data_IF_599427190808
#
_entry.id   IF_599427190808
#
_cell.length_a   1.000
_cell.length_b   1.000
_cell.length_c   1.000
_cell.angle_alpha   90.00
_cell.angle_beta   90.00
_cell.angle_gamma   90.00
#
_symmetry.space_group_name_H-M   'P 1'
#
loop_
_entity.id
_entity.type
_entity.pdbx_description
1 polymer ?
#
# COMPACT_ATOMS: atom_id res chain seq x y z
N UNK A 1 0.48 -5.74 14.86
CA UNK A 1 1.94 -4.45 14.54
C UNK A 1 1.86 -4.61 13.12
N UNK A 2 1.77 -3.18 12.78
CA UNK A 2 1.90 -2.84 11.30
C UNK A 2 3.96 -3.02 10.85
N UNK A 3 4.25 -4.08 9.38
CA UNK A 3 5.38 -3.96 9.63
C UNK A 3 5.73 -2.91 8.72
N UNK A 4 4.51 -2.51 7.45
CA UNK A 4 5.33 -1.86 6.58
C UNK A 4 4.08 -1.13 6.05
N UNK A 5 4.12 -0.07 4.73
CA UNK A 5 3.16 0.63 4.19
C UNK A 5 3.90 0.85 2.69
N UNK A 6 3.11 0.32 1.71
CA UNK A 6 3.96 0.87 0.25
C UNK A 6 2.45 1.76 -0.94
N UNK A 7 3.07 2.52 -1.36
CA UNK A 7 1.79 2.97 -2.03
C UNK A 7 2.62 2.92 -3.48
N UNK A 8 1.86 2.17 -4.25
CA UNK A 8 2.20 1.38 -5.82
C UNK A 8 1.46 2.08 -6.99
N UNK A 9 1.96 2.79 -7.89
CA UNK A 9 1.14 3.59 -9.05
C UNK A 9 0.55 2.39 -9.81
N UNK A 10 0.25 2.82 -10.80
CA UNK A 10 -0.91 1.94 -11.85
C UNK A 10 0.41 1.16 -12.91
N UNK A 11 1.30 1.65 -12.62
CA UNK A 11 2.24 0.84 -13.66
C UNK A 11 3.29 -0.28 -12.86
N UNK A 12 3.31 -0.28 -11.28
CA UNK A 12 3.90 -1.02 -10.59
C UNK A 12 5.13 -0.26 -10.08
N UNK A 13 5.64 1.32 -10.47
CA UNK A 13 6.14 1.86 -9.70
C UNK A 13 5.98 2.11 -8.32
N UNK A 14 6.94 1.93 -7.08
CA UNK A 14 6.95 2.66 -6.00
C UNK A 14 6.86 3.91 -5.73
N UNK A 15 5.92 4.64 -5.53
CA UNK A 15 5.67 5.64 -4.63
C UNK A 15 6.11 6.32 -3.58
N UNK A 16 5.84 5.16 -2.98
CA UNK A 16 5.82 5.53 -1.39
C UNK A 16 6.06 4.53 0.05
N UNK A 17 7.32 4.27 0.73
CA UNK A 17 7.33 3.21 1.69
C UNK A 17 7.68 3.73 3.11
N UNK A 18 6.59 3.03 3.98
CA UNK A 18 7.77 3.47 5.30
C UNK A 18 7.34 2.40 5.84
N UNK A 19 8.32 1.58 6.83
CA UNK A 19 8.63 0.97 7.65
C UNK A 19 8.77 1.13 9.24
N UNK A 20 8.27 0.25 10.17
CA UNK A 20 8.90 0.17 11.14
C UNK A 20 9.17 -0.54 11.77
N UNK A 21 9.66 -1.76 11.24
CA UNK A 21 10.18 -2.34 12.25
C UNK A 21 12.37 -2.32 11.30
N UNK A 22 12.49 -3.97 10.54
CA UNK A 22 13.73 -3.66 10.29
C UNK A 22 14.30 -3.15 9.00
N UNK A 23 14.73 -1.86 8.89
CA UNK A 23 15.07 -1.14 7.06
C UNK A 23 15.11 -1.78 6.56
N UNK A 24 14.61 -2.17 5.47
CA UNK A 24 14.90 -2.95 4.10
C UNK A 24 15.19 -2.66 2.93
N UNK A 25 16.60 -2.93 2.31
CA UNK A 25 17.17 -2.66 1.12
C UNK A 25 16.30 -1.56 0.52
N UNK A 26 16.44 -0.05 -0.41
CA UNK A 26 15.54 0.39 -1.24
C UNK A 26 15.69 -0.47 -2.47
N UNK A 27 15.92 -1.44 -3.22
CA UNK A 27 15.84 -2.09 -4.52
C UNK A 27 15.03 -3.37 -4.02
N UNK A 28 15.32 -4.12 -2.51
CA UNK A 28 14.10 -4.95 -2.46
C UNK A 28 13.17 -4.26 -2.49
N UNK A 29 12.44 -3.19 -1.80
CA UNK A 29 10.86 -2.74 -1.51
C UNK A 29 10.51 -2.61 -3.16
N UNK A 30 11.63 -1.97 -4.15
CA UNK A 30 11.14 -1.94 -5.29
C UNK A 30 10.86 -3.30 -5.90
N UNK A 31 11.57 -4.28 -6.11
CA UNK A 31 11.48 -5.23 -6.14
C UNK A 31 9.92 -6.12 -5.61
N UNK A 32 9.90 -5.55 -4.45
CA UNK A 32 8.83 -6.34 -3.64
C UNK A 32 7.03 -5.36 -4.45
N UNK A 33 7.11 -4.10 -4.65
CA UNK A 33 6.25 -3.45 -5.43
C UNK A 33 5.84 -4.14 -6.95
N UNK A 34 6.95 -4.59 -7.75
CA UNK A 34 6.86 -4.73 -9.37
C UNK A 34 6.44 -6.21 -9.20
N UNK A 35 6.88 -7.05 -7.92
CA UNK A 35 6.08 -8.23 -7.34
C UNK A 35 4.74 -8.66 -7.65
N UNK A 36 3.99 -8.12 -6.11
CA UNK A 36 3.10 -7.72 -6.13
C UNK A 36 1.98 -7.33 -7.23
N UNK A 37 2.65 -6.19 -8.06
CA UNK A 37 2.02 -6.07 -9.67
C UNK A 37 1.53 -6.82 -10.59
N UNK A 38 2.74 -7.45 -10.89
CA UNK A 38 2.78 -8.70 -11.72
C UNK A 38 1.75 -9.85 -10.84
N UNK A 39 2.14 -10.80 -9.69
CA UNK A 39 1.66 -11.20 -9.48
C UNK A 39 -0.36 -10.72 -9.24
N UNK A 40 -0.73 -9.92 -9.04
CA UNK A 40 -2.15 -9.58 -9.25
C UNK A 40 -2.91 -9.57 -10.38
N UNK A 41 -1.79 -9.02 -11.89
CA UNK A 41 -2.36 -9.25 -12.92
C UNK A 41 -2.34 -10.62 -13.55
N UNK A 42 -1.43 -11.92 -12.33
CA UNK A 42 -1.66 -13.11 -13.22
C UNK A 42 -2.88 -13.58 -12.39
N UNK A 43 -2.92 -13.25 -11.31
CA UNK A 43 -4.75 -13.65 -10.49
C UNK A 43 -5.47 -13.18 -10.85
N UNK A 44 -5.83 -12.02 -11.47
CA UNK A 44 -6.50 -11.62 -12.56
C UNK A 44 -7.23 -12.77 -13.94
N UNK A 45 -5.75 -12.88 -14.55
CA UNK A 45 -6.23 -14.09 -15.57
C UNK A 45 -6.01 -15.66 -14.68
N UNK A 46 -6.06 -15.83 -13.85
CA UNK A 46 -6.19 -17.18 -12.97
C UNK A 46 -7.49 -17.31 -12.87
N UNK A 47 -8.34 -16.07 -12.56
CA UNK A 47 -9.39 -15.99 -11.71
C UNK A 47 -10.51 -16.96 -12.54
N UNK A 48 -11.32 -17.76 -12.11
CA UNK A 48 -12.57 -18.92 -12.52
C UNK A 48 -13.04 -17.87 -13.03
N UNK A 49 -13.83 -16.74 -12.84
CA UNK A 49 -15.36 -15.93 -12.95
C UNK A 49 -14.66 -14.84 -13.53
N UNK A 50 -13.54 -14.84 -14.26
CA UNK A 50 -13.04 -13.44 -15.24
C UNK A 50 -12.75 -12.57 -14.29
N UNK A 51 -11.95 -12.62 -13.36
CA UNK A 51 -11.51 -11.74 -12.18
C UNK A 51 -12.06 -10.13 -12.47
N UNK A 52 -12.67 -9.74 -11.29
CA UNK A 52 -12.99 -8.53 -11.07
C UNK A 52 -11.87 -7.95 -10.38
N UNK A 53 -10.57 -8.35 -9.69
CA UNK A 53 -10.14 -8.00 -8.65
C UNK A 53 -8.79 -9.07 -8.69
N UNK A 54 -7.53 -8.59 -8.66
CA UNK A 54 -6.22 -8.74 -8.14
C UNK A 54 -6.46 -9.26 -6.88
N UNK A 55 -5.11 -9.64 -6.23
CA UNK A 55 -4.51 -10.12 -5.41
C UNK A 55 -4.90 -8.88 -4.35
N UNK A 56 -5.67 -9.53 -3.49
CA UNK A 56 -5.88 -8.60 -2.24
C UNK A 56 -4.93 -9.07 -1.15
N UNK A 57 -5.22 -10.10 -0.42
CA UNK A 57 -4.40 -10.90 0.95
C UNK A 57 -3.74 -12.02 0.46
N UNK A 58 -2.35 -11.56 1.25
CA UNK A 58 -1.83 -12.77 1.21
C UNK A 58 -1.15 -13.19 2.50
N UNK A 59 -1.52 -14.14 2.97
CA UNK A 59 -1.61 -14.64 4.32
C UNK A 59 -0.32 -15.55 4.42
N UNK A 60 0.61 -15.28 5.21
CA UNK A 60 1.84 -16.08 5.56
C UNK A 60 1.68 -16.75 6.90
N UNK A 61 2.43 -17.29 7.50
CA UNK A 61 2.66 -17.80 8.70
C UNK A 61 3.38 -17.32 9.64
N UNK A 62 3.47 -15.78 9.33
CA UNK A 62 4.19 -14.80 10.32
C UNK A 62 3.89 -13.72 9.73
N UNK A 63 3.30 -12.98 8.73
CA UNK A 63 2.60 -11.92 8.28
C UNK A 63 1.42 -12.07 7.82
N UNK A 64 0.65 -10.96 7.65
CA UNK A 64 -0.21 -10.94 6.28
C UNK A 64 -0.15 -9.67 5.50
N UNK A 65 -0.15 -10.21 4.49
CA UNK A 65 0.14 -8.40 3.64
C UNK A 65 -1.70 -8.54 2.86
N UNK A 66 -1.60 -7.15 3.00
CA UNK A 66 -3.45 -6.76 2.63
C UNK A 66 -3.02 -5.56 1.30
N UNK A 67 -3.60 -5.56 0.45
CA UNK A 67 -3.86 -4.76 -0.92
C UNK A 67 -5.26 -4.51 -0.85
N UNK A 68 -5.00 -3.20 -0.99
CA UNK A 68 -6.24 -2.26 -2.00
C UNK A 68 -5.86 -1.58 -2.94
N UNK A 69 -6.53 -2.14 -4.68
CA UNK A 69 -6.38 -1.15 -5.91
C UNK A 69 -7.44 0.38 -5.65
N UNK A 70 -7.18 1.09 -5.94
CA UNK A 70 -8.10 1.96 -5.96
C UNK A 70 -9.11 2.05 -7.87
N UNK A 71 -9.92 2.98 -8.24
CA UNK A 71 -10.53 2.50 -9.57
C UNK A 71 -9.57 3.40 -10.24
N UNK A 72 -8.50 4.03 -10.07
CA UNK A 72 -7.54 4.77 -10.60
C UNK A 72 -6.58 3.82 -11.23
N UNK A 73 -6.34 2.46 -10.56
CA UNK A 73 -5.30 1.95 -10.75
C UNK A 73 -3.86 1.67 -9.64
N UNK A 74 -4.22 2.71 -8.47
CA UNK A 74 -3.32 2.89 -7.76
C UNK A 74 -3.44 1.58 -6.36
N UNK A 75 -1.97 1.20 -5.94
CA UNK A 75 -2.33 0.17 -5.24
C UNK A 75 -1.51 0.31 -4.03
N UNK A 76 -2.60 -0.16 -3.05
CA UNK A 76 -1.74 0.26 -1.15
C UNK A 76 -1.81 -0.95 -0.50
N UNK A 77 -0.71 -1.05 -0.50
CA UNK A 77 -0.22 -2.23 0.46
C UNK A 77 0.35 -2.00 1.93
N UNK A 78 0.04 -2.86 3.03
CA UNK A 78 0.31 -2.99 3.96
C UNK A 78 0.45 -4.17 4.00
N UNK A 79 1.64 -4.12 5.05
CA UNK A 79 2.16 -5.92 5.75
C UNK A 79 1.67 -5.52 7.18
N UNK A 80 1.15 -6.56 7.79
CA UNK A 80 0.93 -6.87 9.02
C UNK A 80 1.10 -8.27 9.99
N UNK A 81 1.16 -8.23 11.42
CA UNK A 81 0.76 -9.10 12.27
C UNK A 81 -0.45 -10.13 11.49
N UNK A 82 -0.37 -11.33 11.82
CA UNK A 82 -1.23 -11.80 11.47
C UNK A 82 -2.99 -11.32 12.19
N UNK A 83 -2.66 -11.08 13.47
CA UNK A 83 -3.95 -10.73 14.28
C UNK A 83 -4.60 -9.55 14.27
N UNK A 84 -4.16 -8.60 13.42
CA UNK A 84 -4.71 -7.30 12.86
C UNK A 84 -5.82 -7.04 12.31
N UNK A 85 -6.99 -6.52 12.71
CA UNK A 85 -8.20 -6.72 12.27
C UNK A 85 -8.13 -4.74 11.78
N UNK A 86 -9.16 -4.78 10.90
CA UNK A 86 -9.55 -3.57 10.58
C UNK A 86 -8.71 -2.68 9.52
N UNK A 87 -7.65 -3.80 9.13
CA UNK A 87 -6.93 -3.41 8.18
C UNK A 87 -7.47 -2.94 6.65
N UNK A 88 -8.76 -3.45 5.93
CA UNK A 88 -9.07 -2.79 4.99
C UNK A 88 -9.63 -1.13 5.38
N UNK A 89 -10.31 -0.79 6.08
CA UNK A 89 -10.70 0.48 6.43
C UNK A 89 -9.45 1.56 6.40
N UNK A 90 -8.65 1.11 7.13
CA UNK A 90 -7.14 1.62 7.18
C UNK A 90 -6.74 1.88 5.74
N UNK A 91 -6.50 1.24 4.96
CA UNK A 91 -6.32 1.07 3.30
C UNK A 91 -6.77 2.15 2.07
N UNK A 92 -8.31 2.24 2.88
CA UNK A 92 -9.31 3.00 2.26
C UNK A 92 -8.85 4.50 2.36
N UNK A 93 -8.76 4.42 3.91
CA UNK A 93 -8.16 5.79 4.61
C UNK A 93 -6.72 6.28 4.19
N UNK A 94 -5.93 5.23 3.95
CA UNK A 94 -4.49 5.55 3.87
C UNK A 94 -4.84 6.29 1.76
N UNK A 95 -5.79 5.48 1.16
CA UNK A 95 -6.06 6.25 -0.05
C UNK A 95 -6.63 7.45 0.28
N UNK A 96 -7.43 7.95 1.32
CA UNK A 96 -7.91 9.21 1.20
C UNK A 96 -6.85 10.07 1.53
N UNK A 97 -5.94 9.47 2.36
CA UNK A 97 -4.57 10.39 3.26
C UNK A 97 -3.52 10.72 1.77
N UNK A 98 -3.74 9.91 0.85
CA UNK A 98 -2.76 10.05 -0.44
C UNK A 98 -3.69 11.00 -1.41
N UNK A 99 -4.76 11.29 -1.34
CA UNK A 99 -5.51 12.50 -2.37
C UNK A 99 -5.95 13.41 -1.86
N UNK A 100 -5.73 13.74 -0.75
CA UNK A 100 -5.97 14.44 0.34
C UNK A 100 -4.67 15.41 0.34
N UNK A 101 -3.46 15.01 0.88
CA UNK A 101 -2.14 15.72 1.24
C UNK A 101 -1.06 15.49 -0.09
N UNK A 102 -0.86 14.57 -1.06
CA UNK A 102 -0.05 14.40 -2.46
C UNK A 102 -0.69 14.79 -3.34
N UNK A 103 -2.00 14.37 -3.78
CA UNK A 103 -2.84 14.76 -5.06
C UNK A 103 -3.23 15.88 -5.10
N UNK A 104 -3.66 16.86 -3.97
CA UNK A 104 -4.06 18.12 -3.79
C UNK A 104 -2.65 18.94 -4.10
N UNK A 105 -1.40 18.75 -3.77
CA UNK A 105 -0.08 19.73 -3.78
C UNK A 105 -0.18 19.91 -5.13
N UNK A 106 -0.01 21.16 -5.66
CA UNK A 106 0.43 21.90 -6.79
C UNK A 106 1.30 21.64 -7.64
N UNK A 107 2.64 21.12 -6.61
CA UNK A 107 4.18 20.90 -6.48
C UNK A 107 4.13 19.74 -7.04
N UNK A 108 3.10 18.32 -6.62
CA UNK A 108 3.64 17.07 -6.65
C UNK A 108 3.10 16.74 -8.28
N UNK A 109 4.18 16.13 -9.07
CA UNK A 109 4.17 15.64 -10.12
C UNK A 109 3.75 14.00 -10.33
N UNK A 110 2.88 13.63 -10.57
CA UNK A 110 1.96 12.42 -10.78
C UNK A 110 3.23 11.22 -11.04
N UNK A 111 2.95 10.40 -10.59
CA UNK A 111 3.89 8.92 -10.45
C UNK A 111 5.21 9.03 -10.04
N UNK A 112 5.81 10.67 -9.86
CA UNK A 112 6.96 10.48 -8.79
C UNK A 112 6.92 9.78 -7.50
N UNK A 113 8.20 9.43 -6.81
CA UNK A 113 8.21 8.83 -5.16
C UNK A 113 7.83 10.17 -4.91
N UNK A 114 7.44 10.46 -3.79
CA UNK A 114 7.42 11.56 -2.86
C UNK A 114 7.93 10.90 -1.54
N UNK A 115 8.41 12.06 -0.80
CA UNK A 115 9.01 11.99 0.48
C UNK A 115 8.91 13.87 1.16
N UNK A 116 8.97 14.09 2.36
CA UNK A 116 8.66 15.00 3.18
C UNK A 116 7.72 16.00 3.00
N UNK A 117 6.72 15.22 2.85
CA UNK A 117 5.24 15.42 3.39
C UNK A 117 5.01 15.77 4.46
N UNK A 118 5.29 16.68 5.11
CA UNK A 118 5.05 16.13 6.92
C UNK A 118 3.60 16.11 6.94
N UNK A 119 2.90 16.74 6.12
CA UNK A 119 1.21 16.81 6.62
C UNK A 119 0.42 15.44 6.60
N UNK A 120 0.88 14.71 5.68
CA UNK A 120 0.49 13.09 5.24
C UNK A 120 1.41 12.55 6.42
N UNK A 121 2.71 12.79 6.54
CA UNK A 121 3.19 11.70 7.73
C UNK A 121 2.77 11.72 8.75
N UNK A 122 2.31 13.44 9.51
CA UNK A 122 1.25 13.50 10.88
C UNK A 122 0.24 12.65 11.07
N UNK A 123 -0.57 12.95 9.63
CA UNK A 123 -1.68 12.07 9.57
C UNK A 123 -1.93 10.54 9.48
N UNK A 124 -0.85 10.33 8.98
CA UNK A 124 -0.48 8.35 8.05
C UNK A 124 -0.71 8.21 10.25
N UNK A 125 0.17 8.82 10.90
CA UNK A 125 0.95 8.23 12.13
C UNK A 125 -0.45 8.44 13.01
N UNK A 126 -1.41 8.92 12.97
CA UNK A 126 -3.22 9.39 13.63
C UNK A 126 -3.91 8.29 13.00
N UNK A 127 -3.89 8.03 11.71
CA UNK A 127 -4.67 6.89 11.30
C UNK A 127 -4.01 5.28 11.65
N UNK A 128 -2.78 5.62 11.97
CA UNK A 128 -2.10 4.42 12.42
C UNK A 128 -2.53 4.00 14.26
N UNK A 129 -2.72 5.33 15.06
CA UNK A 129 -2.68 5.10 16.05
C UNK A 129 -4.08 4.84 16.53
N UNK A 130 -5.00 4.83 15.49
CA UNK A 130 -6.25 4.46 15.87
C UNK A 130 -6.86 2.73 15.31
N UNK A 131 -5.52 2.63 14.18
CA UNK A 131 -5.53 1.36 13.94
C UNK A 131 -5.14 0.24 14.93
N UNK A 132 -4.23 0.57 15.98
CA UNK A 132 -3.64 -0.12 17.02
C UNK A 132 -4.82 0.50 18.25
N UNK A 133 -5.29 0.66 17.92
CA UNK A 133 -6.74 0.07 19.49
C UNK A 133 -7.50 -0.57 19.26
#
# INVERSE_FOLDING_TARGET
MIYSIYIVNKAGSLLYSKEYGKPIETNEKLRMASLLHGLSAFALQLSPNGGQHGITDVVTTHYRLCRFESQSGMQFVVIVDLKHQGVGHFLHRLHQLYADYILKNPFYTLDNPFHGSDLFERELEKAMQTLNR
#
